data_IF_546033921076
#
_entry.id   IF_546033921076
#
_cell.length_a   1.000
_cell.length_b   1.000
_cell.length_c   1.000
_cell.angle_alpha   90.00
_cell.angle_beta   90.00
_cell.angle_gamma   90.00
#
_symmetry.space_group_name_H-M   'P 1'
#
loop_
_entity.id
_entity.type
_entity.pdbx_description
1 polymer ?
#
# COMPACT_ATOMS: atom_id res chain seq x y z
N UNK A 1 -14.08 2.57 11.23
CA UNK A 1 -12.55 2.52 10.28
C UNK A 1 -12.51 3.90 10.78
N UNK A 2 -11.38 4.67 10.99
CA UNK A 2 -10.81 5.37 10.50
C UNK A 2 -9.71 5.93 9.62
N UNK A 3 -10.15 7.00 8.79
CA UNK A 3 -9.27 7.11 7.67
C UNK A 3 -8.26 8.94 7.97
N UNK A 4 -7.30 7.83 8.08
CA UNK A 4 -6.37 9.34 8.68
C UNK A 4 -5.41 10.01 8.08
N UNK A 5 -5.14 11.50 7.39
CA UNK A 5 -4.75 11.86 6.31
C UNK A 5 -3.45 13.08 7.01
N UNK A 6 -2.19 13.03 6.92
CA UNK A 6 -1.32 14.35 7.55
C UNK A 6 -0.17 14.43 6.07
N UNK A 7 0.22 15.46 6.19
CA UNK A 7 1.71 15.74 5.22
C UNK A 7 3.24 16.02 6.29
N UNK A 8 3.07 15.16 7.52
CA UNK A 8 4.08 15.09 8.77
C UNK A 8 4.17 13.82 8.95
N UNK A 9 5.32 12.93 8.86
CA UNK A 9 5.70 11.67 8.85
C UNK A 9 5.52 11.38 10.40
N UNK A 10 5.98 12.37 11.46
CA UNK A 10 5.98 12.52 12.49
C UNK A 10 4.57 12.37 13.28
N UNK A 11 3.51 13.11 12.74
CA UNK A 11 1.98 12.64 12.91
C UNK A 11 1.89 11.18 12.94
N UNK A 12 1.93 10.33 11.95
CA UNK A 12 1.88 9.13 11.77
C UNK A 12 2.68 8.00 13.20
N UNK A 13 4.29 8.54 13.31
CA UNK A 13 4.53 7.91 14.09
C UNK A 13 4.65 8.03 15.43
N UNK A 14 3.71 9.39 15.76
CA UNK A 14 3.66 9.61 17.24
C UNK A 14 1.83 8.55 17.29
N UNK A 15 0.96 8.54 16.50
CA UNK A 15 0.18 7.55 16.51
C UNK A 15 0.38 6.59 16.34
N UNK A 16 1.32 5.62 15.86
CA UNK A 16 1.98 4.19 15.68
C UNK A 16 2.41 4.28 18.20
N UNK A 17 3.20 5.08 17.94
CA UNK A 17 4.03 5.08 19.49
C UNK A 17 2.81 4.85 20.44
N UNK A 18 1.69 5.57 20.30
CA UNK A 18 1.19 5.95 21.50
C UNK A 18 -0.32 4.89 21.41
N UNK A 19 -0.67 4.45 20.76
CA UNK A 19 -1.68 3.28 20.41
C UNK A 19 -0.75 2.04 21.11
N UNK A 20 0.28 2.09 20.53
CA UNK A 20 1.20 0.52 21.04
C UNK A 20 1.88 0.62 22.90
N UNK A 21 2.03 1.67 23.22
CA UNK A 21 2.05 2.00 24.05
C UNK A 21 1.08 2.35 25.70
N UNK A 22 0.02 2.74 25.09
CA UNK A 22 -1.07 3.29 26.25
C UNK A 22 -2.03 2.71 25.83
N UNK A 23 -2.81 2.13 24.39
CA UNK A 23 -4.11 1.59 23.97
C UNK A 23 -4.49 0.42 24.85
N UNK A 24 -5.48 0.16 25.32
CA UNK A 24 -6.22 -0.87 25.73
C UNK A 24 -6.13 -2.15 24.37
N UNK A 25 -6.88 -1.27 23.98
CA UNK A 25 -7.07 -2.10 22.91
C UNK A 25 -6.02 -1.82 21.68
N UNK A 26 -5.60 -2.88 21.33
CA UNK A 26 -4.80 -2.69 19.63
C UNK A 26 -5.70 -2.97 18.26
N UNK A 27 -5.14 -2.49 17.99
CA UNK A 27 -5.83 -2.12 16.45
C UNK A 27 -6.35 -3.41 15.63
N UNK A 28 -7.29 -3.79 14.81
CA UNK A 28 -7.42 -5.09 13.55
C UNK A 28 -6.57 -4.62 12.58
N UNK A 29 -6.25 -3.70 12.02
CA UNK A 29 -5.50 -3.01 11.09
C UNK A 29 -4.79 -1.45 11.03
N UNK A 30 -3.54 -1.37 10.43
CA UNK A 30 -3.05 0.34 10.53
C UNK A 30 -2.70 -0.27 9.04
N UNK A 31 -3.20 0.35 7.64
CA UNK A 31 -2.43 0.49 6.84
C UNK A 31 -1.76 1.61 6.13
N UNK A 32 -0.60 1.49 6.05
CA UNK A 32 -0.13 2.96 5.71
C UNK A 32 -0.47 2.81 3.87
N UNK A 33 -1.02 3.93 3.62
CA UNK A 33 -0.21 4.06 2.18
C UNK A 33 -0.10 5.52 1.44
N UNK A 34 0.60 6.04 0.80
CA UNK A 34 1.52 7.27 0.32
C UNK A 34 0.73 7.62 -1.51
N UNK A 35 0.20 9.06 -1.44
CA UNK A 35 -0.21 9.67 -2.48
C UNK A 35 -0.17 9.10 -3.69
N UNK A 36 1.56 8.72 -4.41
CA UNK A 36 1.70 7.91 -5.27
C UNK A 36 1.39 6.82 -5.63
N UNK A 37 1.07 5.86 -4.98
CA UNK A 37 0.59 4.72 -5.35
C UNK A 37 -0.97 4.56 -5.03
N UNK A 38 -1.86 5.39 -4.19
CA UNK A 38 -2.81 6.20 -4.28
C UNK A 38 -3.77 6.31 -5.65
N UNK A 39 -2.82 7.03 -6.60
CA UNK A 39 -2.74 7.55 -7.57
C UNK A 39 -2.41 6.14 -8.66
N UNK A 40 -1.56 5.34 -8.43
CA UNK A 40 -0.95 4.56 -9.42
C UNK A 40 -2.33 3.22 -9.06
N UNK A 41 -2.81 3.11 -7.93
CA UNK A 41 -4.05 2.37 -7.80
C UNK A 41 -5.22 2.67 -8.37
N UNK A 42 -5.73 4.03 -7.79
CA UNK A 42 -6.81 4.43 -8.51
C UNK A 42 -6.83 4.17 -10.30
N UNK A 43 -5.59 4.37 -11.02
CA UNK A 43 -5.32 4.14 -12.31
C UNK A 43 -5.52 3.14 -13.03
N UNK A 44 -4.45 2.44 -12.12
CA UNK A 44 -4.10 1.26 -12.85
C UNK A 44 -4.61 -0.15 -11.97
N UNK A 45 -4.96 -0.20 -10.77
CA UNK A 45 -5.64 -0.42 -10.07
C UNK A 45 -7.23 -1.13 -10.47
N UNK A 46 -8.02 -0.12 -11.09
CA UNK A 46 -9.16 0.26 -11.18
C UNK A 46 -10.27 -1.22 -11.74
N UNK A 47 -9.74 -2.28 -12.27
CA UNK A 47 -10.17 -3.51 -12.91
C UNK A 47 -9.97 -4.47 -11.73
N UNK A 48 -9.42 -4.35 -11.09
CA UNK A 48 -9.22 -5.09 -9.64
C UNK A 48 -10.05 -5.03 -9.05
N UNK A 49 -9.88 -3.43 -8.60
CA UNK A 49 -10.95 -2.76 -7.69
C UNK A 49 -12.52 -3.11 -7.96
N UNK A 50 -12.56 -2.65 -9.36
CA UNK A 50 -14.25 -3.07 -9.94
C UNK A 50 -14.70 -4.29 -9.87
N UNK A 51 -13.68 -5.78 -10.16
CA UNK A 51 -13.46 -7.12 -10.37
C UNK A 51 -14.69 -7.43 -8.74
N UNK A 52 -13.30 -7.17 -8.36
CA UNK A 52 -13.59 -7.33 -6.21
C UNK A 52 -14.72 -7.25 -5.72
N UNK A 53 -15.41 -5.26 -6.18
CA UNK A 53 -16.39 -4.72 -5.52
C UNK A 53 -17.52 -5.40 -5.46
N UNK A 54 -17.40 -6.22 -7.23
CA UNK A 54 -18.66 -6.31 -7.77
C UNK A 54 -19.17 -7.86 -7.39
N UNK A 55 -17.92 -8.22 -7.69
CA UNK A 55 -17.95 -10.30 -7.90
C UNK A 55 -17.23 -10.56 -7.04
N UNK A 56 -16.43 -10.02 -5.79
CA UNK A 56 -16.14 -10.82 -4.78
C UNK A 56 -14.70 -11.44 -5.16
N UNK A 57 -13.68 -11.67 -4.42
CA UNK A 57 -12.49 -12.59 -4.02
C UNK A 57 -12.73 -13.85 -4.94
N UNK A 58 -13.77 -14.55 -4.48
CA UNK A 58 -13.95 -16.06 -5.25
C UNK A 58 -13.53 -16.12 -6.82
N UNK A 59 -13.93 -15.08 -7.31
CA UNK A 59 -13.82 -15.37 -8.76
C UNK A 59 -12.35 -14.81 -9.64
N UNK A 60 -11.54 -14.07 -8.60
CA UNK A 60 -10.31 -13.73 -8.83
C UNK A 60 -9.63 -14.96 -9.62
N UNK A 61 -9.50 -16.07 -8.99
CA UNK A 61 -8.26 -17.07 -9.44
C UNK A 61 -9.02 -17.26 -11.38
N UNK A 62 -10.23 -17.38 -10.99
CA UNK A 62 -10.72 -17.84 -12.74
C UNK A 62 -10.24 -16.48 -13.83
N UNK A 63 -10.88 -15.73 -13.50
CA UNK A 63 -9.86 -13.89 -13.81
C UNK A 63 -8.96 -13.81 -14.28
N UNK A 64 -7.77 -14.40 -13.61
CA UNK A 64 -6.25 -14.11 -13.88
C UNK A 64 -5.85 -15.20 -14.54
N UNK A 65 -6.56 -17.01 -14.33
CA UNK A 65 -6.40 -17.72 -15.27
C UNK A 65 -6.92 -17.61 -16.59
N UNK A 66 -7.87 -17.03 -16.92
CA UNK A 66 -8.39 -16.28 -18.26
C UNK A 66 -7.21 -15.63 -18.60
N UNK A 67 -7.05 -14.89 -18.02
CA UNK A 67 -6.20 -13.34 -18.83
C UNK A 67 -4.80 -13.76 -18.98
N UNK A 68 -4.02 -14.76 -18.15
CA UNK A 68 -2.50 -15.48 -18.37
C UNK A 68 -2.87 -16.42 -19.33
N UNK A 69 -4.17 -17.08 -20.03
CA UNK A 69 -3.99 -18.32 -20.87
C UNK A 69 -4.41 -17.54 -22.31
N UNK A 70 -4.80 -15.66 -21.91
CA UNK A 70 -5.11 -14.91 -23.42
C UNK A 70 -3.61 -14.47 -23.98
N UNK A 71 -3.08 -14.06 -22.51
CA UNK A 71 -1.95 -13.71 -22.97
C UNK A 71 -0.85 -14.58 -23.70
N UNK A 72 -0.53 -15.53 -22.99
CA UNK A 72 0.65 -17.01 -23.46
C UNK A 72 0.07 -16.90 -25.18
N UNK A 73 -1.38 -16.92 -25.14
CA UNK A 73 -1.86 -16.95 -26.56
C UNK A 73 -1.35 -16.40 -28.04
N UNK A 74 -1.33 -15.11 -27.19
CA UNK A 74 -0.80 -13.70 -27.63
C UNK A 74 -0.08 -13.00 -27.96
N UNK A 75 1.41 -13.91 -26.99
CA UNK A 75 2.51 -13.51 -27.34
C UNK A 75 2.96 -14.82 -28.22
N UNK A 76 2.52 -15.44 -28.85
CA UNK A 76 2.70 -16.17 -29.97
C UNK A 76 2.77 -15.62 -31.26
N UNK A 77 1.66 -14.67 -31.20
CA UNK A 77 1.14 -13.88 -32.62
C UNK A 77 1.89 -13.26 -32.85
N UNK A 78 2.69 -13.11 -33.81
CA UNK A 78 3.94 -11.80 -33.76
C UNK A 78 3.33 -10.80 -33.97
N UNK A 79 1.99 -10.61 -34.71
CA UNK A 79 1.09 -9.19 -34.97
C UNK A 79 0.81 -8.33 -33.46
N UNK A 80 0.54 -9.46 -32.83
CA UNK A 80 0.62 -8.61 -30.70
C UNK A 80 1.86 -7.82 -30.41
N UNK A 81 1.52 -7.19 -29.63
CA UNK A 81 3.00 -6.53 -29.06
C UNK A 81 2.91 -6.95 -27.84
N UNK A 82 4.12 -7.49 -26.48
CA UNK A 82 3.84 -8.17 -25.32
C UNK A 82 3.17 -7.37 -24.68
N UNK A 83 2.56 -7.62 -23.43
CA UNK A 83 1.58 -6.84 -22.57
C UNK A 83 0.48 -6.65 -23.44
N UNK A 84 -0.23 -6.68 -24.58
CA UNK A 84 -1.09 -6.27 -25.74
C UNK A 84 -2.95 -6.55 -24.59
N UNK A 85 -3.13 -7.57 -23.81
CA UNK A 85 -4.11 -7.55 -22.79
C UNK A 85 -3.63 -6.06 -21.79
N UNK A 86 -3.15 -6.52 -21.43
CA UNK A 86 -3.29 -5.15 -20.43
C UNK A 86 -2.91 -3.70 -20.63
N UNK A 87 -2.69 -3.57 -21.70
CA UNK A 87 -2.85 -2.34 -22.39
C UNK A 87 -4.72 -2.03 -23.01
N UNK A 88 -4.97 -2.83 -23.59
CA UNK A 88 -6.15 -2.70 -23.72
C UNK A 88 -7.10 -3.03 -22.99
N UNK A 89 -7.06 -3.93 -21.67
CA UNK A 89 -8.04 -3.45 -19.98
C UNK A 89 -7.69 -2.58 -19.51
N UNK A 90 -6.86 -1.82 -19.63
CA UNK A 90 -6.14 -0.28 -19.30
C UNK A 90 -6.84 1.09 -20.34
N UNK A 91 -7.11 0.39 -21.25
CA UNK A 91 -7.76 1.69 -22.03
C UNK A 91 -9.23 1.60 -21.88
N UNK A 92 -9.87 0.13 -22.04
CA UNK A 92 -11.21 0.13 -21.55
C UNK A 92 -11.60 0.40 -19.51
N UNK A 93 -10.54 0.29 -19.34
CA UNK A 93 -10.84 0.66 -17.62
C UNK A 93 -11.25 2.47 -17.33
N UNK A 94 -10.69 3.18 -18.79
CA UNK A 94 -10.44 4.56 -18.45
C UNK A 94 -12.37 4.86 -18.92
N UNK A 95 -13.23 4.18 -19.40
CA UNK A 95 -15.00 4.19 -19.67
C UNK A 95 -15.31 4.15 -18.58
N UNK A 96 -15.15 3.43 -17.26
CA UNK A 96 -15.69 3.16 -16.31
C UNK A 96 -15.54 4.94 -15.48
N UNK A 97 -16.78 5.04 -14.56
CA UNK A 97 -16.85 6.35 -13.94
C UNK A 97 -15.39 6.19 -12.63
N UNK A 98 -15.22 7.41 -12.00
CA UNK A 98 -14.65 6.93 -10.41
C UNK A 98 -15.15 5.90 -10.11
N UNK A 99 -14.41 5.32 -8.98
CA UNK A 99 -14.89 3.94 -8.59
C UNK A 99 -14.66 4.29 -6.87
N UNK A 100 -13.83 5.50 -6.54
CA UNK A 100 -13.82 5.68 -4.58
C UNK A 100 -14.45 6.76 -4.55
N UNK A 101 -14.80 6.82 -2.94
CA UNK A 101 -15.68 7.56 -2.37
C UNK A 101 -15.36 9.12 -2.58
N UNK A 102 -15.89 10.17 -2.82
CA UNK A 102 -15.71 11.56 -2.92
C UNK A 102 -14.83 12.47 -1.71
N UNK A 103 -14.99 11.61 -0.07
CA UNK A 103 -14.27 11.86 0.92
C UNK A 103 -12.43 11.60 0.65
N UNK A 104 -12.46 10.40 -0.19
CA UNK A 104 -11.47 9.72 -0.36
C UNK A 104 -10.50 10.82 -1.01
N UNK A 105 -11.23 10.88 -2.08
CA UNK A 105 -10.18 11.74 -2.92
C UNK A 105 -10.00 13.19 -2.21
N UNK A 106 -10.51 13.76 -2.26
CA UNK A 106 -10.61 14.90 -1.20
C UNK A 106 -9.05 14.72 0.20
N UNK A 107 -9.69 14.00 1.01
CA UNK A 107 -8.20 13.07 1.46
C UNK A 107 -6.68 13.25 1.22
N UNK A 108 -6.92 12.74 -0.40
CA UNK A 108 -5.56 12.61 -1.05
C UNK A 108 -4.80 14.24 -1.61
N UNK A 109 -5.63 14.65 -1.90
CA UNK A 109 -5.70 15.90 -2.34
C UNK A 109 -5.34 17.17 -1.53
N UNK A 110 -5.70 16.70 -0.47
CA UNK A 110 -5.07 17.19 1.32
C UNK A 110 -3.89 16.82 1.55
N UNK A 111 -3.54 15.42 1.89
CA UNK A 111 -2.47 15.10 2.33
C UNK A 111 -2.20 13.73 1.37
N UNK A 112 -0.86 13.68 2.16
CA UNK A 112 0.07 12.97 1.36
C UNK A 112 0.57 11.45 2.20
N UNK A 113 0.59 11.56 3.42
CA UNK A 113 0.41 10.13 3.96
C UNK A 113 -0.97 9.67 4.63
N UNK A 114 -1.32 8.38 4.23
CA UNK A 114 -2.73 7.90 4.84
C UNK A 114 -2.64 6.59 5.37
N UNK A 115 -3.15 6.75 6.57
CA UNK A 115 -3.46 5.24 7.21
C UNK A 115 -4.45 5.20 7.98
N UNK A 116 -5.00 3.69 7.21
CA UNK A 116 -6.35 3.22 7.17
C UNK A 116 -6.04 2.73 8.62
N UNK A 117 -7.24 3.20 9.82
CA UNK A 117 -6.91 2.41 11.31
C UNK A 117 -7.74 1.79 11.53
N UNK A 118 -8.04 0.64 11.70
CA UNK A 118 -9.48 -0.24 11.59
C UNK A 118 -9.06 -0.81 13.37
N UNK A 119 -10.46 -0.46 14.27
CA UNK A 119 -10.46 -0.83 15.28
C UNK A 119 -11.92 -1.80 15.37
N UNK A 120 -11.98 -1.98 16.48
CA UNK A 120 -13.13 -3.22 17.02
C UNK A 120 -13.61 -2.67 18.06
N UNK A 121 -14.54 -3.55 18.80
CA UNK A 121 -15.24 -3.02 20.14
C UNK A 121 -15.11 -1.86 20.68
N UNK A 122 -14.51 -1.71 22.21
CA UNK A 122 -14.41 -1.24 22.55
C UNK A 122 -13.05 -0.21 22.40
N UNK A 123 -12.72 -0.72 21.56
CA UNK A 123 -11.12 0.08 20.80
C UNK A 123 -11.42 1.16 19.91
N UNK A 124 -12.95 0.95 19.74
CA UNK A 124 -13.20 2.53 18.51
C UNK A 124 -13.87 3.46 19.21
N UNK A 125 -13.82 3.16 20.54
CA UNK A 125 -14.32 4.08 21.32
C UNK A 125 -13.11 5.23 22.01
N UNK A 126 -12.43 4.23 22.40
CA UNK A 126 -10.71 4.51 22.81
C UNK A 126 -9.98 5.27 21.81
N UNK A 127 -9.95 4.70 20.33
CA UNK A 127 -9.10 5.80 19.31
C UNK A 127 -10.07 7.10 19.08
N UNK A 128 -11.32 6.83 19.11
CA UNK A 128 -12.27 8.20 18.42
C UNK A 128 -11.79 9.38 19.17
N UNK A 129 -11.52 8.92 20.66
CA UNK A 129 -11.87 10.16 21.57
C UNK A 129 -10.43 10.65 21.21
N UNK A 130 -9.39 9.80 21.33
CA UNK A 130 -7.80 10.09 20.83
C UNK A 130 -7.72 11.19 20.00
N UNK A 131 -8.17 10.45 18.83
CA UNK A 131 -7.98 11.18 17.32
C UNK A 131 -8.62 12.64 17.77
N UNK A 132 -9.95 12.49 18.07
CA UNK A 132 -10.00 13.93 18.22
C UNK A 132 -9.44 14.36 19.17
N UNK A 133 -9.01 14.38 19.81
CA UNK A 133 -8.33 15.38 21.09
C UNK A 133 -6.80 15.69 20.30
N UNK A 134 -6.29 14.61 19.77
CA UNK A 134 -4.53 14.56 18.77
C UNK A 134 -5.10 15.95 18.06
N UNK A 135 -5.86 15.63 17.03
CA UNK A 135 -5.89 16.51 15.91
C UNK A 135 -6.22 17.83 16.00
N UNK A 136 -6.35 18.61 17.10
CA UNK A 136 -6.78 19.80 17.67
C UNK A 136 -5.09 20.66 17.88
N UNK A 137 -4.02 19.52 17.87
CA UNK A 137 -3.00 20.39 17.56
C UNK A 137 -2.09 19.35 16.76
N UNK A 138 -1.99 18.45 16.07
CA UNK A 138 -1.34 17.94 15.42
C UNK A 138 -1.87 18.57 14.13
N UNK A 139 -0.62 18.20 12.97
CA UNK A 139 -1.20 18.68 11.72
C UNK A 139 -1.90 17.33 10.89
N UNK A 140 -2.89 17.58 9.84
CA UNK A 140 -3.73 16.92 9.36
C UNK A 140 -5.13 16.88 10.04
N UNK A 141 -6.31 15.51 9.31
CA UNK A 141 -7.11 15.23 10.12
C UNK A 141 -7.44 13.80 9.99
N UNK A 142 -8.39 13.48 10.39
CA UNK A 142 -9.54 12.13 10.06
C UNK A 142 -10.48 12.14 9.91
N UNK A 143 -11.43 10.85 9.39
CA UNK A 143 -12.61 10.89 9.63
C UNK A 143 -13.33 9.09 9.88
N UNK A 144 -14.42 9.09 10.29
CA UNK A 144 -14.74 8.07 10.55
C UNK A 144 -15.06 7.32 9.39
N UNK A 145 -14.80 6.12 8.56
CA UNK A 145 -15.15 5.63 7.53
C UNK A 145 -16.86 5.53 7.39
N UNK A 146 -17.79 5.43 6.35
CA UNK A 146 -19.18 4.63 6.61
C UNK A 146 -18.14 3.20 6.09
N UNK A 147 -19.72 2.37 6.04
CA UNK A 147 -19.26 1.13 5.84
C UNK A 147 -18.71 0.64 4.38
N UNK A 148 -18.96 1.29 3.55
CA UNK A 148 -18.57 1.88 2.18
C UNK A 148 -17.39 2.19 2.19
N UNK A 149 -17.02 3.40 2.75
CA UNK A 149 -15.96 3.76 2.26
C UNK A 149 -14.88 2.77 3.32
N UNK A 150 -14.98 2.35 4.23
CA UNK A 150 -14.41 1.85 4.79
C UNK A 150 -13.72 0.57 3.83
N UNK A 151 -14.80 -0.52 3.42
CA UNK A 151 -14.79 -1.33 2.59
C UNK A 151 -13.78 -0.93 1.16
N UNK A 152 -14.05 0.00 0.55
CA UNK A 152 -13.48 0.90 -0.65
C UNK A 152 -11.85 1.14 0.10
N UNK A 153 -12.23 1.79 1.18
CA UNK A 153 -9.96 2.09 1.38
C UNK A 153 -9.70 1.29 1.09
N UNK A 154 -9.44 -0.08 1.98
CA UNK A 154 -8.95 -1.55 2.26
C UNK A 154 -9.12 -2.01 0.96
N UNK A 155 -9.62 -1.91 0.12
CA UNK A 155 -9.79 -2.66 -1.56
C UNK A 155 -8.59 -1.85 -2.36
N UNK A 156 -8.97 -0.68 -2.09
CA UNK A 156 -7.96 0.24 -3.10
C UNK A 156 -6.19 0.36 -2.39
N UNK A 157 -6.08 0.01 -0.96
CA UNK A 157 -5.02 -0.23 -0.53
C UNK A 157 -4.52 -1.85 -1.00
N UNK A 158 -5.52 -2.49 -0.98
CA UNK A 158 -5.39 -3.69 -1.61
C UNK A 158 -4.90 -3.79 -3.03
N UNK A 159 -5.19 -3.11 -3.52
CA UNK A 159 -5.16 -2.96 -5.54
C UNK A 159 -3.53 -2.38 -5.78
N UNK A 160 -3.76 -1.58 -4.79
CA UNK A 160 -1.60 -1.26 -5.07
C UNK A 160 -1.07 -1.82 -5.94
N UNK A 161 -0.33 -3.03 -4.90
CA UNK A 161 0.20 -4.25 -5.16
C UNK A 161 0.46 -4.75 -6.52
N UNK A 162 -0.80 -4.83 -7.30
CA UNK A 162 -1.40 -5.27 -8.70
C UNK A 162 -0.93 -3.50 -9.95
N UNK A 163 -1.08 -2.73 -9.41
CA UNK A 163 -1.24 -1.98 -9.83
C UNK A 163 0.23 -1.30 -10.28
N UNK A 164 0.94 -1.43 -9.65
CA UNK A 164 2.69 -1.20 -10.21
C UNK A 164 2.96 -2.29 -10.85
N UNK A 165 2.69 -3.53 -10.74
CA UNK A 165 3.05 -4.41 -12.18
C UNK A 165 1.80 -3.74 -13.46
N UNK A 166 0.74 -3.70 -13.03
CA UNK A 166 0.01 -3.05 -14.18
C UNK A 166 0.52 -1.71 -14.95
N UNK A 167 1.18 -0.89 -14.26
CA UNK A 167 1.91 0.37 -14.96
C UNK A 167 2.80 0.02 -15.56
N UNK A 168 3.60 -1.04 -15.33
CA UNK A 168 4.84 -1.19 -15.56
C UNK A 168 4.74 -2.08 -16.99
N UNK A 169 3.72 -2.65 -17.07
CA UNK A 169 3.41 -3.74 -18.34
C UNK A 169 2.67 -2.93 -19.85
N UNK A 170 1.95 -1.67 -19.35
CA UNK A 170 1.75 -0.11 -19.67
C UNK A 170 2.59 0.14 -20.15
N UNK A 171 3.89 0.61 -19.32
CA UNK A 171 4.97 1.31 -20.34
C UNK A 171 5.95 0.86 -20.11
N UNK A 172 6.21 -0.72 -20.46
CA UNK A 172 6.97 -1.71 -20.88
C UNK A 172 8.36 -1.51 -21.80
N UNK A 173 7.94 -0.27 -22.63
CA UNK A 173 8.87 0.37 -23.25
C UNK A 173 9.66 1.74 -22.37
N UNK A 174 9.43 2.70 -21.82
CA UNK A 174 9.38 3.51 -21.22
C UNK A 174 10.43 3.12 -19.77
N UNK A 175 10.14 1.90 -19.35
CA UNK A 175 10.35 1.63 -17.72
C UNK A 175 11.14 0.55 -17.71
N UNK A 176 11.95 0.18 -16.42
CA UNK A 176 12.85 -1.34 -16.41
C UNK A 176 11.46 -1.81 -15.80
N UNK A 177 12.12 -3.20 -15.36
CA UNK A 177 11.37 -4.27 -14.60
C UNK A 177 11.30 -3.62 -12.92
N UNK A 178 10.03 -3.48 -12.25
CA UNK A 178 9.96 -3.17 -11.24
C UNK A 178 11.13 -3.74 -9.86
N UNK A 179 11.66 -2.70 -9.23
CA UNK A 179 12.29 -3.01 -8.14
C UNK A 179 11.78 -2.67 -7.45
N UNK A 180 11.35 -3.70 -6.14
CA UNK A 180 10.33 -4.28 -5.30
C UNK A 180 11.67 -4.51 -3.85
N UNK A 181 11.09 -4.07 -2.69
CA UNK A 181 11.70 -3.80 -1.94
C UNK A 181 10.49 -4.28 -0.36
N UNK A 182 10.75 -5.39 0.34
CA UNK A 182 9.85 -5.60 1.30
C UNK A 182 10.74 -5.41 3.05
N UNK A 183 10.71 -4.41 3.22
CA UNK A 183 10.99 -3.73 4.53
C UNK A 183 10.71 -4.24 5.80
N UNK A 184 11.52 -4.46 7.08
CA UNK A 184 10.94 -4.49 8.30
C UNK A 184 11.84 -3.74 8.98
N UNK A 185 11.78 -2.07 9.23
CA UNK A 185 11.97 -1.50 10.48
C UNK A 185 12.03 -1.90 11.72
N UNK A 186 13.26 -1.11 12.43
CA UNK A 186 13.28 -1.30 13.80
C UNK A 186 11.91 -0.96 14.78
N UNK A 187 11.40 -1.64 15.49
CA UNK A 187 10.25 -0.82 16.41
C UNK A 187 10.41 0.41 17.11
N UNK A 188 11.43 0.85 17.65
CA UNK A 188 11.74 2.02 18.13
C UNK A 188 12.34 3.07 17.10
N UNK A 189 12.13 2.48 15.55
CA UNK A 189 12.35 3.67 14.88
C UNK A 189 11.44 5.03 15.23
N UNK A 190 12.34 6.16 14.46
CA UNK A 190 11.41 7.49 14.19
C UNK A 190 11.17 8.14 13.19
N UNK A 191 12.06 7.34 11.82
CA UNK A 191 12.49 7.87 10.75
C UNK A 191 12.04 7.12 9.56
N UNK A 192 10.69 6.64 9.74
CA UNK A 192 9.98 5.20 8.87
C UNK A 192 9.93 5.86 7.66
N UNK A 193 10.20 7.48 7.05
CA UNK A 193 9.58 7.57 5.78
C UNK A 193 11.10 7.60 4.75
N UNK A 194 11.21 7.30 3.70
CA UNK A 194 12.67 7.53 3.64
C UNK A 194 13.09 8.43 2.85
N UNK A 195 14.00 9.35 2.81
CA UNK A 195 14.69 10.06 1.97
C UNK A 195 16.00 9.63 1.19
N UNK A 196 15.70 8.94 -0.18
CA UNK A 196 16.65 8.60 -0.86
C UNK A 196 17.83 9.69 -1.21
N UNK A 197 19.07 9.53 -1.35
CA UNK A 197 20.14 10.35 -2.45
C UNK A 197 19.58 10.55 -3.36
N UNK A 198 19.91 12.17 -3.95
CA UNK A 198 19.93 12.71 -5.26
C UNK A 198 20.38 11.56 -5.84
N UNK A 199 21.50 10.79 -6.14
CA UNK A 199 21.74 9.98 -7.26
C UNK A 199 21.33 8.51 -7.32
N UNK A 200 20.36 8.10 -6.09
CA UNK A 200 19.46 7.04 -6.29
C UNK A 200 18.33 7.60 -7.22
N UNK A 201 17.79 8.59 -6.17
CA UNK A 201 16.44 9.31 -6.86
C UNK A 201 16.29 9.90 -8.24
N UNK A 202 17.00 10.19 -8.84
CA UNK A 202 17.20 10.89 -9.86
C UNK A 202 16.46 9.63 -11.09
N UNK A 203 17.00 8.66 -10.41
CA UNK A 203 16.84 7.16 -11.39
C UNK A 203 15.21 6.69 -11.17
N UNK A 204 14.88 7.17 -10.28
CA UNK A 204 13.41 6.84 -10.58
C UNK A 204 12.15 7.73 -11.00
N UNK A 205 10.86 6.95 -11.76
CA UNK A 205 10.01 7.42 -11.71
C UNK A 205 8.89 7.72 -11.02
N UNK A 206 9.00 6.71 -10.11
CA UNK A 206 8.10 6.35 -9.12
C UNK A 206 8.23 5.71 -7.82
N UNK A 207 8.22 6.29 -6.83
CA UNK A 207 8.44 5.99 -5.38
C UNK A 207 7.32 5.50 -4.98
N UNK A 208 6.43 4.05 -4.44
CA UNK A 208 5.32 4.03 -4.01
C UNK A 208 5.20 3.04 -3.04
N UNK A 209 4.98 3.82 -1.87
CA UNK A 209 4.94 3.41 -0.50
C UNK A 209 4.00 2.86 -0.55
N UNK A 210 3.45 1.90 0.70
CA UNK A 210 2.54 0.87 1.55
C UNK A 210 2.97 -0.03 2.32
N UNK A 211 2.06 0.06 3.24
CA UNK A 211 2.55 -1.32 4.08
C UNK A 211 1.42 -1.31 4.97
N UNK A 212 2.10 -2.20 6.53
CA UNK A 212 1.52 -2.31 7.73
C UNK A 212 2.38 -1.61 8.42
N UNK A 213 1.31 -0.63 8.64
CA UNK A 213 2.48 1.10 9.19
C UNK A 213 2.35 0.40 11.00
N UNK A 214 1.44 -0.34 11.71
CA UNK A 214 1.97 -0.60 13.08
C UNK A 214 3.09 -1.94 13.67
N UNK A 215 2.84 -2.24 12.13
CA UNK A 215 4.00 -3.61 12.49
C UNK A 215 5.70 -3.24 12.00
N UNK A 216 5.60 -1.98 11.19
CA UNK A 216 6.64 -1.27 10.62
C UNK A 216 7.29 -2.11 9.61
N UNK A 217 6.26 -2.39 9.04
CA UNK A 217 6.82 -3.57 7.52
C UNK A 217 6.12 -2.68 6.15
N UNK A 218 7.14 -2.26 5.53
CA UNK A 218 7.00 -1.34 4.24
C UNK A 218 7.07 -1.83 3.30
N UNK A 219 5.88 -2.17 2.04
CA UNK A 219 6.23 -2.34 0.25
C UNK A 219 6.99 -1.40 0.09
N UNK A 220 8.03 -1.46 -0.88
CA UNK A 220 8.86 -0.01 -1.33
C UNK A 220 8.65 -0.33 -2.28
N UNK A 221 7.88 -0.57 -3.68
CA UNK A 221 7.70 -0.64 -4.93
C UNK A 221 8.43 0.86 -5.82
N UNK A 222 9.60 0.57 -6.69
CA UNK A 222 10.11 1.73 -7.28
C UNK A 222 10.20 1.35 -8.87
N UNK A 223 9.53 2.03 -9.48
CA UNK A 223 9.58 2.07 -10.96
C UNK A 223 10.89 3.23 -11.57
N UNK A 224 11.93 2.11 -12.29
CA UNK A 224 12.78 2.49 -12.71
C UNK A 224 12.91 2.87 -14.09
N UNK A 225 13.59 4.70 -14.21
CA UNK A 225 13.54 4.50 -15.42
C UNK A 225 14.68 3.81 -16.61
N UNK A 226 13.82 3.54 -17.87
CA UNK A 226 14.76 2.75 -18.74
C UNK A 226 16.31 2.86 -18.80
N UNK A 227 16.81 2.34 -19.37
CA UNK A 227 18.27 2.05 -19.17
C UNK A 227 19.63 1.75 -17.95
N UNK A 228 18.49 2.06 -17.19
CA UNK A 228 19.11 2.02 -15.56
C UNK A 228 19.90 0.74 -15.08
N UNK A 229 20.59 0.07 -14.78
CA UNK A 229 20.92 -1.07 -14.02
C UNK A 229 20.29 -0.83 -12.91
N UNK A 230 18.99 -2.03 -12.65
CA UNK A 230 18.32 -2.11 -11.70
C UNK A 230 18.53 -3.13 -10.72
N UNK A 231 20.03 -3.79 -10.64
CA UNK A 231 20.55 -4.94 -10.03
C UNK A 231 21.47 -3.57 -9.28
N UNK A 232 22.21 -3.32 -10.08
CA UNK A 232 23.02 -2.33 -8.79
C UNK A 232 22.51 -1.07 -8.33
N UNK A 233 21.46 -0.52 -8.84
CA UNK A 233 20.78 0.08 -7.97
C UNK A 233 19.76 -0.50 -6.77
N UNK A 234 19.39 -1.41 -6.67
CA UNK A 234 18.87 -2.47 -5.57
C UNK A 234 20.36 -2.62 -4.66
N UNK A 235 21.35 -3.33 -5.15
CA UNK A 235 22.34 -3.24 -4.11
C UNK A 235 22.70 -1.81 -3.33
N UNK A 236 22.68 -0.64 -3.92
CA UNK A 236 22.83 0.64 -3.44
C UNK A 236 21.96 0.73 -2.40
N UNK A 237 20.24 0.93 -2.67
CA UNK A 237 19.68 0.68 -1.98
C UNK A 237 19.36 -0.43 -0.61
N UNK A 238 19.60 -1.74 -0.70
CA UNK A 238 20.32 -2.55 0.34
C UNK A 238 21.02 -2.15 1.59
N UNK A 239 22.37 -1.49 0.59
CA UNK A 239 23.12 -1.14 1.85
C UNK A 239 22.55 -0.24 2.26
N UNK A 240 21.60 1.10 1.89
CA UNK A 240 21.06 1.78 3.15
C UNK A 240 20.27 1.53 4.22
N UNK A 241 19.80 0.83 3.69
CA UNK A 241 18.56 -0.14 4.40
C UNK A 241 19.81 -0.71 5.56
N UNK A 242 20.84 -1.87 5.35
CA UNK A 242 21.69 -2.29 6.25
C UNK A 242 22.23 -1.12 6.93
N UNK A 243 22.14 -0.19 6.76
CA UNK A 243 22.79 1.49 7.87
C UNK A 243 21.83 1.05 8.55
N UNK A 244 20.84 1.52 8.20
CA UNK A 244 19.11 1.83 8.85
C UNK A 244 18.85 0.84 9.96
N UNK A 245 19.45 -0.69 9.41
CA UNK A 245 19.50 -1.48 10.71
C UNK A 245 18.16 -1.97 10.48
N UNK A 246 17.58 -1.89 9.13
CA UNK A 246 16.58 -2.64 8.53
C UNK A 246 16.42 -3.70 8.11
N UNK A 247 15.58 -4.85 8.66
CA UNK A 247 15.59 -6.63 7.55
C UNK A 247 14.86 -6.04 6.58
N UNK A 248 15.19 -7.24 5.97
CA UNK A 248 15.00 -7.70 4.49
C UNK A 248 15.28 -8.94 4.27
N UNK A 249 14.42 -10.16 3.49
CA UNK A 249 13.44 -9.55 2.79
C UNK A 249 12.21 -9.53 4.46
N UNK A 250 11.32 -8.90 4.33
CA UNK A 250 9.89 -8.55 5.50
C UNK A 250 9.38 -10.05 5.35
N UNK A 251 9.49 -11.12 6.20
CA UNK A 251 8.74 -11.88 6.35
C UNK A 251 7.52 -11.68 7.45
N UNK A 252 6.42 -11.23 7.23
CA UNK A 252 5.19 -10.89 8.42
C UNK A 252 5.31 -11.79 9.47
N UNK A 253 6.15 -12.90 9.77
CA UNK A 253 5.59 -13.81 10.65
C UNK A 253 7.19 -13.56 11.78
N UNK A 254 8.39 -12.79 10.71
CA UNK A 254 9.42 -12.58 11.84
C UNK A 254 9.48 -11.50 12.47
N UNK A 255 8.93 -10.47 12.64
CA UNK A 255 9.58 -9.24 12.81
C UNK A 255 8.51 -8.92 14.21
N UNK A 256 7.70 -9.64 14.54
CA UNK A 256 6.74 -9.70 16.02
C UNK A 256 6.82 -10.21 16.87
N UNK A 257 8.12 -10.46 17.80
CA UNK A 257 8.24 -11.37 19.32
C UNK A 257 7.95 -10.29 20.46
N UNK A 258 7.69 -10.51 21.49
CA UNK A 258 8.40 -10.22 23.02
C UNK A 258 7.18 -8.97 23.42
N UNK A 259 6.14 -8.36 23.38
CA UNK A 259 5.54 -8.42 24.90
C UNK A 259 3.94 -9.54 24.97
N UNK A 260 3.17 -9.35 23.97
CA UNK A 260 1.77 -10.10 23.57
C UNK A 260 1.88 -11.41 22.63
N UNK A 261 2.31 -12.54 22.33
CA UNK A 261 2.41 -13.61 21.77
C UNK A 261 1.58 -13.81 21.10
N UNK A 262 0.15 -14.00 21.70
CA UNK A 262 -0.98 -14.58 21.04
C UNK A 262 -1.85 -13.38 20.77
N UNK A 263 -1.81 -12.28 20.59
CA UNK A 263 -2.71 -11.11 20.61
C UNK A 263 -1.64 -10.78 19.65
N UNK A 264 -1.27 -10.38 19.05
CA UNK A 264 -0.53 -10.00 17.86
C UNK A 264 -0.44 -11.16 16.67
N UNK A 265 -0.22 -12.45 17.32
CA UNK A 265 -0.31 -13.27 16.06
C UNK A 265 -1.80 -13.06 15.90
N UNK A 266 -3.23 -13.34 16.29
CA UNK A 266 -4.54 -13.19 16.59
C UNK A 266 -4.68 -11.70 15.74
N UNK A 267 -4.05 -10.90 15.19
CA UNK A 267 -3.39 -9.04 14.55
C UNK A 267 -3.26 -9.75 13.30
N UNK A 268 -2.59 -10.01 13.33
CA UNK A 268 -1.58 -11.12 11.83
C UNK A 268 -2.53 -11.49 11.14
N UNK A 269 -2.88 -12.79 11.81
CA UNK A 269 -3.61 -13.56 11.09
C UNK A 269 -5.32 -13.29 10.83
N UNK A 270 -5.96 -11.87 11.25
CA UNK A 270 -6.60 -11.45 10.85
C UNK A 270 -6.60 -10.10 10.01
N UNK A 271 -5.90 -9.33 9.96
CA UNK A 271 -5.06 -8.40 9.08
C UNK A 271 -5.04 -9.09 7.50
N UNK A 272 -4.49 -10.26 7.63
CA UNK A 272 -4.05 -11.43 6.16
C UNK A 272 -5.45 -11.63 5.59
N UNK A 273 -6.40 -12.63 6.69
CA UNK A 273 -7.58 -12.85 5.98
C UNK A 273 -8.55 -11.70 6.35
N UNK A 274 -9.18 -11.09 4.61
CA UNK A 274 -10.43 -10.63 4.66
C UNK A 274 -11.24 -11.69 4.51
N UNK A 275 -11.74 -11.23 5.89
CA UNK A 275 -12.88 -11.90 6.04
C UNK A 275 -13.68 -13.33 5.02
N UNK A 276 -13.72 -14.37 5.55
CA UNK A 276 -15.08 -14.40 4.68
C UNK A 276 -16.38 -15.08 5.23
#
# INVERSE_FOLDING_TARGET
>A
MFYIGTNQPEVLTEIRRHILANFENLPVAGEYMHRDIYDIAEKYGKDTFLMIDKLGTDKMPFFFNLKGRTDAMLEKVKFFRPHFTDRAMQKFGHLFPSHLPPRMKNWRDKYEHHLLLKMAGDGVGEAKSWLVDYFKQAEGDFFVCTPEEGSKAFLHRFAAAGAAIRYQAVHSDEVEDILALDIALRRNDTEWYEHLPPEIDSQLVHKLYYGHFMCYVFHQDYIVKKGVDVHALKEQMLELLQQRGAQYPADITSVICIKHRRRCRSFIARTIRPTA
#
